data_IF_714400583057
#
_entry.id   IF_714400583057
#
_cell.length_a   1.000
_cell.length_b   1.000
_cell.length_c   1.000
_cell.angle_alpha   90.00
_cell.angle_beta   90.00
_cell.angle_gamma   90.00
#
_symmetry.space_group_name_H-M   'P 1'
#
loop_
_entity.id
_entity.type
_entity.pdbx_description
1 polymer ?
#
# COMPACT_ATOMS: atom_id res chain seq x y z
N UNK A 1 -1.06 -15.56 -0.57
CA UNK A 1 0.01 -15.28 -1.42
C UNK A 1 -0.35 -14.74 -2.45
N UNK A 2 0.19 -14.10 -3.37
CA UNK A 2 -0.39 -13.18 -4.71
C UNK A 2 0.83 -14.15 -5.77
N UNK A 3 -0.03 -14.56 -6.82
CA UNK A 3 -1.27 -14.58 -7.46
C UNK A 3 -2.23 -15.98 -6.86
N UNK A 4 -1.26 -17.35 -6.73
CA UNK A 4 -2.05 -18.40 -6.10
C UNK A 4 -3.27 -18.44 -5.33
N UNK A 5 -2.97 -18.03 -4.27
CA UNK A 5 -3.94 -17.93 -3.27
C UNK A 5 -4.82 -16.58 -3.30
N UNK A 6 -4.41 -15.01 -3.87
CA UNK A 6 -4.94 -13.90 -3.91
C UNK A 6 -4.94 -13.36 -5.38
N UNK A 7 -5.77 -12.78 -5.57
CA UNK A 7 -5.53 -12.02 -7.42
C UNK A 7 -4.88 -10.69 -6.95
N UNK A 8 -4.68 -10.49 -8.21
CA UNK A 8 -3.85 -9.09 -8.32
C UNK A 8 -4.54 -8.29 -7.45
N UNK A 9 -5.80 -8.22 -7.80
CA UNK A 9 -7.26 -7.31 -8.12
C UNK A 9 -7.56 -7.29 -6.27
N UNK A 10 -7.42 -8.59 -5.81
CA UNK A 10 -7.31 -8.39 -4.03
C UNK A 10 -6.56 -8.04 -3.75
N UNK A 11 -5.29 -8.13 -4.15
CA UNK A 11 -4.33 -7.59 -3.54
C UNK A 11 -3.91 -6.06 -3.70
N UNK A 12 -4.43 -5.55 -4.46
CA UNK A 12 -4.59 -4.23 -4.74
C UNK A 12 -5.24 -3.32 -3.81
N UNK A 13 -6.92 -4.06 -3.87
CA UNK A 13 -7.56 -3.45 -2.49
C UNK A 13 -7.15 -4.03 -1.27
N UNK A 14 -6.02 -5.09 -0.92
CA UNK A 14 -5.50 -5.13 0.25
C UNK A 14 -4.51 -3.93 0.53
N UNK A 15 -3.87 -3.65 -0.28
CA UNK A 15 -3.00 -2.59 -0.63
C UNK A 15 -3.51 -1.18 -0.18
N UNK A 16 -4.69 -1.07 -0.40
CA UNK A 16 -5.83 0.31 -0.27
C UNK A 16 -6.25 0.51 1.28
N UNK A 17 -6.81 -0.73 1.24
CA UNK A 17 -6.74 -1.21 2.97
C UNK A 17 -5.79 -0.36 3.61
N UNK A 18 -4.39 -1.49 3.31
CA UNK A 18 -3.21 -1.28 4.35
C UNK A 18 -3.12 0.27 4.14
N UNK A 19 -3.04 1.01 3.59
CA UNK A 19 -2.49 2.35 3.47
C UNK A 19 -3.63 3.34 4.57
N UNK A 20 -5.16 2.64 3.88
CA UNK A 20 -6.13 3.54 4.90
C UNK A 20 -6.25 3.88 6.61
N UNK A 21 -5.64 2.11 7.09
CA UNK A 21 -4.84 1.95 7.98
C UNK A 21 -4.05 2.64 8.68
N UNK A 22 -3.03 2.97 8.10
CA UNK A 22 -1.91 3.74 8.30
C UNK A 22 -2.41 5.27 8.25
N UNK A 23 -3.39 5.92 7.27
CA UNK A 23 -4.10 7.59 7.14
C UNK A 23 -4.62 6.98 8.95
N UNK A 24 -5.23 6.16 9.17
CA UNK A 24 -6.18 6.35 9.97
C UNK A 24 -5.65 6.96 11.50
N UNK A 25 -4.49 6.10 11.52
CA UNK A 25 -3.00 6.24 12.66
C UNK A 25 -2.81 8.18 12.76
N UNK A 26 -2.26 8.14 11.37
CA UNK A 26 -2.29 9.64 11.29
C UNK A 26 -2.70 10.59 11.36
N UNK A 27 -4.28 10.46 11.52
CA UNK A 27 -5.29 11.30 11.57
C UNK A 27 -5.78 11.31 13.21
N UNK A 28 -5.49 10.17 13.76
CA UNK A 28 -5.72 10.25 14.87
C UNK A 28 -4.92 11.38 16.11
N UNK A 29 -3.30 11.24 15.33
CA UNK A 29 -2.43 12.07 16.07
C UNK A 29 -2.58 13.54 15.32
N UNK A 30 -2.77 13.88 14.26
CA UNK A 30 -2.87 15.12 13.74
C UNK A 30 -4.38 16.14 14.05
N UNK A 31 -5.26 14.87 14.12
CA UNK A 31 -7.03 15.40 14.29
C UNK A 31 -7.55 15.31 12.69
N UNK A 32 -7.03 15.61 11.82
CA UNK A 32 -7.29 15.86 10.45
C UNK A 32 -6.15 16.08 9.28
N UNK A 33 -6.02 15.33 8.08
CA UNK A 33 -4.95 14.79 7.35
C UNK A 33 -4.63 16.35 6.66
N UNK A 34 -5.80 17.26 6.80
CA UNK A 34 -4.92 18.57 6.41
C UNK A 34 -3.85 18.97 6.23
N UNK A 35 -3.43 18.67 8.07
CA UNK A 35 -2.02 18.71 7.86
C UNK A 35 -0.78 18.62 7.77
N UNK A 36 -1.06 16.97 6.80
CA UNK A 36 -0.12 16.40 6.04
C UNK A 36 0.32 16.84 4.70
N UNK A 37 1.61 17.65 5.62
CA UNK A 37 2.10 18.17 4.11
C UNK A 37 2.44 17.47 2.78
N UNK A 38 2.88 16.88 2.49
CA UNK A 38 3.46 15.38 1.54
C UNK A 38 3.47 14.13 2.03
N UNK A 39 2.78 13.49 1.10
CA UNK A 39 3.76 11.66 0.99
C UNK A 39 5.18 11.72 1.25
N UNK A 40 6.02 11.82 1.61
CA UNK A 40 7.37 11.49 1.13
C UNK A 40 8.17 10.17 0.35
N UNK A 41 7.36 9.31 0.80
CA UNK A 41 7.98 7.56 0.51
C UNK A 41 6.85 6.38 1.02
N UNK A 42 6.38 6.11 -0.04
CA UNK A 42 5.20 4.43 0.46
C UNK A 42 6.54 3.25 0.21
N UNK A 43 6.19 2.34 1.23
CA UNK A 43 6.78 0.74 0.92
C UNK A 43 5.94 0.12 1.12
N UNK A 44 6.11 -0.40 0.21
CA UNK A 44 4.74 -2.03 -0.02
C UNK A 44 5.13 -3.40 -0.15
N UNK A 45 5.13 -4.06 0.90
CA UNK A 45 5.80 -5.61 1.30
C UNK A 45 4.53 -6.67 0.48
N UNK A 46 4.77 -7.48 -0.62
CA UNK A 46 3.54 -7.97 -1.17
C UNK A 46 3.53 -9.45 -0.56
N UNK A 47 2.77 -10.38 0.15
CA UNK A 47 3.48 -11.67 0.07
C UNK A 47 2.90 -12.18 -1.16
N UNK A 48 3.89 -12.95 -1.96
CA UNK A 48 3.87 -13.38 -3.33
C UNK A 48 4.57 -14.56 -3.33
N UNK A 49 4.41 -15.17 -4.16
CA UNK A 49 5.16 -16.66 -4.88
C UNK A 49 6.60 -15.99 -5.52
N UNK A 50 7.28 -16.97 -5.30
CA UNK A 50 8.61 -16.61 -5.54
C UNK A 50 9.24 -15.40 -7.00
N UNK A 51 7.87 -16.42 -8.16
CA UNK A 51 8.32 -15.58 -9.57
C UNK A 51 6.91 -15.03 -9.55
N UNK A 52 6.44 -14.22 -8.85
CA UNK A 52 5.55 -13.07 -8.89
C UNK A 52 6.44 -11.58 -9.02
N UNK A 53 7.03 -11.23 -10.52
CA UNK A 53 7.28 -9.91 -10.64
C UNK A 53 6.91 -8.70 -10.59
N UNK A 54 5.22 -8.73 -10.39
CA UNK A 54 4.10 -7.27 -10.92
C UNK A 54 3.78 -6.80 -9.32
N UNK A 55 4.60 -7.11 -7.84
CA UNK A 55 4.48 -6.32 -6.50
C UNK A 55 4.16 -4.85 -7.31
N UNK A 56 4.98 -4.09 -7.93
CA UNK A 56 4.62 -3.24 -8.19
C UNK A 56 3.17 -2.42 -8.66
N UNK A 57 2.29 -3.20 -9.26
CA UNK A 57 1.17 -3.36 -9.67
C UNK A 57 0.18 -3.41 -8.54
N UNK A 58 0.50 -4.76 -7.50
CA UNK A 58 -0.22 -4.59 -6.37
C UNK A 58 -0.40 -3.42 -5.58
N UNK A 59 0.84 -2.58 -5.46
CA UNK A 59 0.90 -1.36 -4.69
C UNK A 59 0.61 -0.09 -5.75
N UNK A 60 0.06 -0.03 -6.41
CA UNK A 60 -0.72 0.92 -7.23
C UNK A 60 -1.89 1.49 -6.00
N UNK A 61 -2.56 -0.13 -5.74
CA UNK A 61 -4.05 0.53 -4.96
C UNK A 61 -3.49 1.15 -3.81
N UNK A 62 -2.15 1.30 -3.44
CA UNK A 62 -1.81 1.97 -2.64
C UNK A 62 -1.65 3.44 -2.96
N UNK A 63 -1.02 3.53 -3.97
CA UNK A 63 -0.74 4.86 -4.22
C UNK A 63 -1.70 5.73 -5.09
N UNK A 64 -2.66 4.76 -5.91
CA UNK A 64 -3.30 5.24 -6.85
C UNK A 64 -4.31 6.54 -5.48
N UNK A 65 -4.83 5.38 -4.56
CA UNK A 65 -5.60 6.39 -3.31
C UNK A 65 -4.80 7.11 -2.64
N UNK A 66 -4.06 6.91 -2.35
CA UNK A 66 -2.94 8.79 -2.24
C UNK A 66 -3.20 9.77 -2.77
N UNK A 67 -2.55 9.42 -4.20
CA UNK A 67 -2.95 10.69 -4.98
C UNK A 67 -4.25 11.25 -5.18
N UNK A 68 -5.81 9.88 -5.10
CA UNK A 68 -7.02 10.42 -5.31
C UNK A 68 -7.37 11.54 -3.66
N UNK A 69 -6.42 11.35 -2.60
CA UNK A 69 -6.87 11.77 -1.38
C UNK A 69 -5.97 13.28 -1.49
N UNK A 70 -4.58 13.19 -1.63
CA UNK A 70 -4.19 14.33 -1.55
C UNK A 70 -3.84 15.02 -2.58
N UNK A 71 -4.05 14.82 -4.19
CA UNK A 71 -3.38 15.39 -5.37
C UNK A 71 -1.96 14.95 -5.21
N UNK A 72 -1.75 16.07 -5.56
CA UNK A 72 -0.33 16.67 -5.53
C UNK A 72 0.94 16.13 -4.54
N UNK A 73 0.35 16.50 -3.78
CA UNK A 73 0.73 15.95 -2.26
C UNK A 73 0.73 14.65 -2.07
N UNK A 74 0.42 13.73 -2.63
CA UNK A 74 -0.15 12.27 -2.70
C UNK A 74 0.95 11.56 -3.44
N UNK A 75 1.76 12.58 -4.39
CA UNK A 75 3.24 11.97 -5.72
C UNK A 75 3.93 11.54 -3.99
N UNK A 76 4.81 10.29 -4.22
CA UNK A 76 5.80 9.50 -3.39
C UNK A 76 6.78 8.82 -4.23
N UNK A 77 7.95 8.50 -4.06
CA UNK A 77 9.02 7.70 -3.97
C UNK A 77 8.52 6.30 -3.46
N UNK A 78 8.74 5.32 -4.19
CA UNK A 78 7.86 3.86 -3.70
C UNK A 78 9.69 2.70 -4.04
N UNK A 79 9.29 1.67 -3.04
CA UNK A 79 9.57 0.78 -2.91
C UNK A 79 8.49 -0.20 -2.99
N UNK A 80 8.27 -0.97 -3.90
CA UNK A 80 7.37 -2.26 -4.19
C UNK A 80 8.30 -4.09 -4.34
N UNK A 81 8.08 -4.40 -2.74
CA UNK A 81 9.11 -5.72 -3.09
C UNK A 81 7.70 -7.12 -2.96
N UNK A 82 8.18 -8.09 -3.63
CA UNK A 82 7.58 -9.50 -3.27
C UNK A 82 8.10 -9.77 -2.05
N UNK A 83 7.20 -10.32 -0.81
CA UNK A 83 8.17 -10.92 0.44
C UNK A 83 7.40 -12.51 0.27
N UNK A 84 8.44 -13.38 0.87
CA UNK A 84 7.92 -14.82 1.70
C UNK A 84 6.68 -14.94 2.11
N UNK A 85 6.63 -14.09 3.18
CA UNK A 85 5.81 -14.15 4.29
C UNK A 85 5.47 -12.64 4.85
N UNK A 86 4.26 -12.31 5.26
CA UNK A 86 4.01 -11.14 6.01
C UNK A 86 3.81 -11.43 7.05
N UNK A 87 3.48 -10.97 8.93
CA UNK A 87 2.86 -11.24 9.99
C UNK A 87 1.21 -11.09 9.64
N UNK A 88 0.67 -12.14 10.35
CA UNK A 88 -0.71 -12.66 10.41
C UNK A 88 -0.98 -13.00 9.06
N UNK A 89 -0.33 -13.65 8.32
CA UNK A 89 -0.38 -13.85 6.94
C UNK A 89 -0.60 -12.74 6.13
N UNK A 90 -0.65 -11.40 6.29
CA UNK A 90 -1.33 -10.14 5.38
C UNK A 90 -0.75 -10.75 4.18
N UNK A 91 -1.80 -9.97 2.99
CA UNK A 91 -1.65 -10.15 1.53
C UNK A 91 -0.66 -8.95 1.36
N UNK A 92 -0.53 -7.66 1.92
CA UNK A 92 0.00 -6.59 1.00
C UNK A 92 0.30 -5.89 3.44
N UNK A 93 1.61 -5.17 2.99
CA UNK A 93 1.94 -4.15 4.55
C UNK A 93 2.50 -3.26 3.65
#
# INVERSE_FOLDING_TARGET
KVPTEQSIEAAQEAARLAVLNRLAVVRDELGTLDHVSRIISLQGFVNSEPDFHDPPVVINGASNLLVEIFGERGKHSRIAVGVTALPANATVE
#
